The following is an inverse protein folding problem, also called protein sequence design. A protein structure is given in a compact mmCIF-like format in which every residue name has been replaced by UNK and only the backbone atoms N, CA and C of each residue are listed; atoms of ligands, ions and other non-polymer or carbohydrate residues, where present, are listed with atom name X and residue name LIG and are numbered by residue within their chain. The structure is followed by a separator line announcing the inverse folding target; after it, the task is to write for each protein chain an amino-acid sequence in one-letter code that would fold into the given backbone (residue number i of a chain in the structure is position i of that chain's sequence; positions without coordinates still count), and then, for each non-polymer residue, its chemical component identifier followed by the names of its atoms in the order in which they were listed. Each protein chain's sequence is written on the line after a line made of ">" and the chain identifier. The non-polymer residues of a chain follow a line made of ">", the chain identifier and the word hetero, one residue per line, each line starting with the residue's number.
data_IF_584157663479
#
_entry.id   IF_584157663479
#
_cell.length_a   1.000
_cell.length_b   1.000
_cell.length_c   1.000
_cell.angle_alpha   90.00
_cell.angle_beta   90.00
_cell.angle_gamma   90.00
#
_symmetry.space_group_name_H-M   'P 1'
#
loop_
_entity.id
_entity.type
_entity.pdbx_description
1 polymer ?
#
# COMPACT_ATOMS: atom_id res chain seq x y z
N UNK A 1 1.90 -2.76 -18.83
CA UNK A 1 2.55 -2.36 -17.54
C UNK A 1 2.04 -1.79 -16.09
N UNK A 2 1.43 -0.69 -16.31
CA UNK A 2 1.23 0.14 -15.03
C UNK A 2 -1.02 -0.13 -14.93
N UNK A 3 -1.18 -1.12 -15.96
CA UNK A 3 -2.67 -1.41 -15.69
C UNK A 3 -2.40 -2.98 -15.23
N UNK A 4 -1.30 -3.47 -15.98
CA UNK A 4 -0.84 -5.12 -15.00
C UNK A 4 0.19 -5.37 -13.78
N UNK A 5 0.51 -4.13 -13.33
CA UNK A 5 1.35 -4.10 -12.00
C UNK A 5 0.23 -3.72 -10.91
N UNK A 6 -1.06 -3.39 -11.34
CA UNK A 6 -2.16 -2.65 -10.35
C UNK A 6 -1.87 -1.67 -9.19
N UNK A 7 -0.80 -0.74 -9.93
CA UNK A 7 -0.24 0.55 -9.60
C UNK A 7 -2.00 1.90 -9.15
N UNK A 8 -2.67 1.50 -10.32
CA UNK A 8 -3.74 2.67 -10.06
C UNK A 8 -4.52 1.89 -9.04
N UNK A 9 -4.55 0.28 -9.36
CA UNK A 9 -5.15 -0.29 -7.92
C UNK A 9 -4.91 -0.14 -6.83
N UNK A 10 -3.49 -0.51 -6.77
CA UNK A 10 -2.70 0.00 -5.30
C UNK A 10 -2.87 1.98 -5.13
N UNK A 11 -3.10 2.76 -5.93
CA UNK A 11 -3.59 3.96 -5.42
C UNK A 11 -4.96 4.25 -5.08
N UNK A 12 -5.83 3.74 -5.84
CA UNK A 12 -6.95 3.39 -5.15
C UNK A 12 -7.33 2.83 -3.86
N UNK A 13 -6.76 1.78 -3.37
CA UNK A 13 -6.51 0.82 -2.12
C UNK A 13 -6.55 2.01 -1.23
N UNK A 14 -5.37 2.52 -1.43
CA UNK A 14 -4.60 3.50 -0.25
C UNK A 14 -5.34 4.54 -0.05
N UNK A 15 -6.08 5.28 -1.15
CA UNK A 15 -6.96 6.28 -1.09
C UNK A 15 -8.25 5.77 -0.32
N UNK A 16 -9.08 4.72 -0.43
CA UNK A 16 -9.93 4.04 0.44
C UNK A 16 -10.00 3.48 1.50
N UNK A 17 -8.59 3.40 2.26
CA UNK A 17 -8.02 2.93 3.13
C UNK A 17 -7.84 4.28 4.26
N UNK A 18 -7.38 5.71 3.45
CA UNK A 18 -7.08 6.68 4.38
C UNK A 18 -8.86 7.56 4.08
N UNK A 19 -9.11 7.59 3.39
CA UNK A 19 -11.06 8.44 3.55
C UNK A 19 -11.11 8.21 5.09
N UNK A 20 -11.41 7.23 5.29
CA UNK A 20 -12.73 6.73 6.41
C UNK A 20 -11.74 7.58 7.85
N UNK A 21 -10.28 7.62 8.06
CA UNK A 21 -9.44 8.16 8.66
C UNK A 21 -9.63 9.87 8.59
N UNK A 22 -9.85 10.27 7.44
CA UNK A 22 -9.82 12.14 6.99
C UNK A 22 -11.28 12.33 8.16
N UNK A 23 -12.03 11.97 7.74
CA UNK A 23 -13.17 12.77 8.57
C UNK A 23 -13.28 13.04 10.16
N UNK A 24 -12.91 11.68 10.33
CA UNK A 24 -12.62 11.92 12.29
C UNK A 24 -11.37 13.02 12.66
N UNK A 25 -10.55 12.96 11.62
CA UNK A 25 -8.93 13.75 11.89
C UNK A 25 -9.64 15.69 11.50
N UNK A 26 -10.69 15.83 10.35
CA UNK A 26 -11.38 16.81 9.89
C UNK A 26 -11.83 17.28 11.35
N UNK A 27 -13.34 16.86 11.81
CA UNK A 27 -13.61 17.21 12.89
C UNK A 27 -13.11 17.32 13.95
N UNK A 28 -12.21 16.53 14.99
CA UNK A 28 -11.20 16.57 15.35
C UNK A 28 -10.37 18.24 15.73
N UNK A 29 -9.42 18.46 14.22
CA UNK A 29 -8.99 19.93 13.75
C UNK A 29 -9.96 21.18 13.48
N UNK A 30 -11.28 20.95 13.22
CA UNK A 30 -11.99 21.98 13.24
C UNK A 30 -13.31 21.45 14.21
N UNK A 31 -13.19 21.62 15.09
CA UNK A 31 -14.30 21.57 16.30
C UNK A 31 -15.56 22.41 16.17
N UNK A 32 -15.52 23.40 15.39
CA UNK A 32 -16.44 24.46 15.05
C UNK A 32 -17.24 24.62 13.93
N UNK A 33 -16.76 23.37 13.20
CA UNK A 33 -17.29 23.29 11.50
C UNK A 33 -18.33 22.83 11.54
N UNK A 34 -19.59 22.96 10.48
CA UNK A 34 -20.61 22.23 10.74
C UNK A 34 -20.70 21.08 10.05
N UNK A 35 -21.45 20.49 9.63
CA UNK A 35 -21.61 18.90 8.82
C UNK A 35 -21.21 19.25 7.50
N UNK A 36 -22.25 20.17 7.22
CA UNK A 36 -22.31 20.49 5.70
C UNK A 36 -21.45 21.00 5.01
N UNK A 37 -20.04 21.47 5.68
CA UNK A 37 -18.99 22.09 5.68
C UNK A 37 -17.87 21.04 5.60
N UNK A 38 -17.75 19.94 6.72
CA UNK A 38 -16.84 18.58 6.77
C UNK A 38 -17.46 17.95 5.17
N UNK A 39 -18.66 17.37 5.19
CA UNK A 39 -18.79 17.21 4.23
C UNK A 39 -17.99 17.32 2.64
N UNK A 40 -18.75 19.11 2.47
CA UNK A 40 -17.68 19.83 1.42
C UNK A 40 -16.20 19.26 1.07
N UNK A 41 -15.56 19.22 2.65
CA UNK A 41 -14.22 19.44 2.51
C UNK A 41 -13.98 17.89 2.24
N UNK A 42 -14.92 16.79 2.33
CA UNK A 42 -14.11 15.57 2.30
C UNK A 42 -14.87 15.01 0.36
N UNK A 43 -15.71 15.80 -0.01
CA UNK A 43 -16.38 15.71 -1.49
C UNK A 43 -15.03 16.13 -1.86
N UNK A 44 -14.27 17.47 -1.70
CA UNK A 44 -13.10 17.85 -2.13
C UNK A 44 -12.07 17.29 -2.18
N UNK A 45 -11.91 16.46 -0.87
CA UNK A 45 -10.45 15.48 -0.79
C UNK A 45 -10.78 14.36 -1.95
N UNK A 46 -12.05 13.91 -1.86
CA UNK A 46 -12.28 12.63 -2.93
C UNK A 46 -11.89 13.09 -4.11
N UNK A 47 -12.35 14.41 -4.94
CA UNK A 47 -11.89 14.82 -6.25
C UNK A 47 -11.02 14.98 -6.15
N UNK A 48 -9.99 15.46 -5.18
CA UNK A 48 -8.33 16.09 -5.78
C UNK A 48 -8.06 14.47 -5.73
N UNK A 49 -8.18 13.71 -4.89
CA UNK A 49 -7.50 12.63 -4.88
C UNK A 49 -7.60 11.88 -6.44
N UNK A 50 -8.76 11.85 -6.83
CA UNK A 50 -9.85 11.09 -7.94
C UNK A 50 -8.45 11.82 -8.88
N UNK A 51 -8.46 13.21 -8.95
CA UNK A 51 -7.64 13.91 -9.97
C UNK A 51 -6.58 13.80 -10.07
N UNK A 52 -5.49 13.36 -9.34
CA UNK A 52 -4.60 12.71 -9.41
C UNK A 52 -4.03 11.18 -9.77
N UNK A 53 -4.49 10.58 -9.94
CA UNK A 53 -5.03 9.48 -10.42
C UNK A 53 -4.26 9.00 -11.50
N UNK A 54 -4.35 9.97 -13.10
CA UNK A 54 -3.86 10.03 -13.96
C UNK A 54 -2.31 10.30 -13.74
N UNK A 55 -1.89 11.30 -12.96
CA UNK A 55 -0.71 11.94 -12.10
C UNK A 55 0.45 10.64 -12.21
N UNK A 56 -0.43 9.80 -11.11
CA UNK A 56 0.26 8.76 -10.62
C UNK A 56 0.64 8.02 -11.58
N UNK A 57 0.00 7.61 -12.60
CA UNK A 57 -0.02 6.77 -13.73
C UNK A 57 1.09 7.40 -14.12
N UNK A 58 1.29 8.78 -14.97
CA UNK A 58 2.39 8.98 -15.67
C UNK A 58 3.99 9.14 -15.24
N UNK A 59 3.50 9.36 -13.61
CA UNK A 59 4.82 9.63 -13.12
C UNK A 59 5.28 8.16 -12.90
N UNK A 60 4.48 7.01 -12.54
CA UNK A 60 5.01 5.50 -12.63
C UNK A 60 5.30 4.86 -13.54
N UNK A 61 5.06 5.73 -14.96
CA UNK A 61 5.48 5.41 -16.06
C UNK A 61 7.00 5.93 -16.05
N UNK A 62 7.17 6.53 -15.96
CA UNK A 62 8.79 7.16 -15.73
C UNK A 62 9.60 6.67 -15.09
N UNK A 63 9.32 6.26 -13.74
CA UNK A 63 9.93 5.33 -13.20
C UNK A 63 10.50 4.53 -13.43
N UNK A 64 9.41 3.13 -14.20
CA UNK A 64 9.83 2.37 -14.78
C UNK A 64 10.59 2.69 -16.34
N UNK A 65 10.69 3.56 -17.13
CA UNK A 65 11.44 3.83 -17.97
C UNK A 65 13.04 3.96 -17.87
N UNK A 66 13.10 4.61 -16.50
CA UNK A 66 14.48 4.71 -15.62
C UNK A 66 15.04 3.75 -15.65
N UNK A 67 14.75 2.79 -14.94
CA UNK A 67 14.73 1.53 -14.29
C UNK A 67 15.24 0.53 -15.24
N UNK A 68 13.95 0.70 -16.34
CA UNK A 68 14.87 -0.80 -17.26
C UNK A 68 15.13 -0.35 -18.39
N UNK A 69 15.65 -0.80 -19.42
CA UNK A 69 15.19 -0.44 -20.96
C UNK A 69 14.12 -1.40 -21.61
N UNK A 70 13.75 -1.17 -23.03
CA UNK A 70 12.67 -0.93 -23.52
C UNK A 70 12.64 -2.57 -23.73
N UNK A 71 13.70 -3.35 -24.06
CA UNK A 71 12.84 -5.07 -24.39
C UNK A 71 13.03 -5.47 -22.54
N UNK A 72 13.28 -5.47 -21.91
CA UNK A 72 13.33 -5.54 -20.36
C UNK A 72 11.77 -5.34 -20.38
N UNK A 73 10.98 -4.00 -20.39
CA UNK A 73 9.80 -3.61 -20.14
C UNK A 73 8.93 -4.95 -21.03
N UNK A 74 9.45 -5.24 -22.09
CA UNK A 74 8.62 -6.24 -23.31
C UNK A 74 8.55 -7.07 -22.90
N UNK A 75 9.92 -8.07 -22.30
CA UNK A 75 9.80 -8.92 -21.41
C UNK A 75 8.64 -9.08 -20.36
N UNK A 76 8.73 -8.32 -19.67
CA UNK A 76 8.28 -7.72 -18.47
C UNK A 76 6.62 -8.38 -18.81
N UNK A 77 6.11 -7.46 -20.28
CA UNK A 77 4.83 -7.73 -20.10
C UNK A 77 4.21 -9.04 -20.60
N UNK A 78 5.26 -9.42 -21.42
CA UNK A 78 5.11 -10.83 -22.24
C UNK A 78 4.93 -11.98 -20.84
N UNK A 79 5.44 -11.97 -19.79
CA UNK A 79 5.26 -12.87 -18.99
C UNK A 79 3.63 -12.55 -17.95
N UNK A 80 3.71 -10.83 -17.96
CA UNK A 80 2.29 -10.59 -17.26
C UNK A 80 1.09 -11.19 -17.69
N UNK A 81 1.26 -11.54 -19.50
CA UNK A 81 0.15 -11.54 -20.43
C UNK A 81 -0.07 -13.24 -20.03
N UNK A 82 0.46 -13.89 -19.82
CA UNK A 82 0.34 -15.77 -19.33
C UNK A 82 -0.45 -15.47 -18.08
N UNK A 83 -0.52 -16.56 -18.18
CA UNK A 83 -1.99 -17.42 -17.14
C UNK A 83 -1.58 -17.25 -15.39
N UNK A 84 0.10 -17.52 -15.83
CA UNK A 84 0.74 -17.44 -14.74
C UNK A 84 1.12 -15.96 -13.56
N UNK A 85 1.81 -14.86 -14.72
CA UNK A 85 2.16 -14.06 -14.77
C UNK A 85 0.96 -13.17 -13.93
N UNK A 86 -0.70 -13.39 -14.63
CA UNK A 86 -1.59 -12.84 -13.93
C UNK A 86 -2.19 -13.47 -12.76
N UNK A 87 -2.03 -14.68 -12.04
CA UNK A 87 -1.98 -15.26 -11.23
C UNK A 87 -1.27 -14.53 -10.05
N UNK A 88 0.19 -14.29 -10.58
CA UNK A 88 1.53 -14.20 -9.56
C UNK A 88 0.61 -12.56 -9.09
N UNK A 89 0.17 -11.50 -9.90
CA UNK A 89 -0.11 -10.21 -9.64
C UNK A 89 -1.29 -10.45 -8.32
N UNK A 90 -2.23 -11.60 -8.68
CA UNK A 90 -3.58 -11.58 -7.88
C UNK A 90 -2.97 -12.30 -6.46
N UNK A 91 -2.53 -13.29 -6.52
CA UNK A 91 -1.45 -13.70 -5.34
C UNK A 91 -0.47 -13.16 -4.26
N UNK A 92 0.26 -12.32 -5.15
CA UNK A 92 1.50 -11.19 -4.70
C UNK A 92 0.70 -10.87 -2.84
N UNK A 93 -0.50 -9.93 -3.16
CA UNK A 93 -0.80 -9.41 -1.83
C UNK A 93 -0.79 -10.27 -0.75
N UNK A 94 -1.72 -11.63 -0.91
CA UNK A 94 -1.91 -12.68 -0.15
C UNK A 94 -0.41 -13.23 0.51
N UNK A 95 -0.09 -13.74 -0.78
CA UNK A 95 1.50 -14.17 -0.50
C UNK A 95 2.25 -13.19 0.93
N UNK A 96 2.08 -12.05 0.08
CA UNK A 96 2.43 -11.08 1.36
C UNK A 96 2.25 -11.15 2.69
N UNK A 97 1.21 -10.99 2.92
CA UNK A 97 0.26 -11.28 3.93
C UNK A 97 0.37 -12.18 5.00
N UNK A 98 0.42 -13.45 3.88
CA UNK A 98 0.94 -14.76 4.36
C UNK A 98 2.68 -14.93 5.47
N UNK A 99 3.17 -14.79 5.01
CA UNK A 99 4.87 -14.41 5.31
C UNK A 99 4.91 -13.30 6.14
N UNK A 100 4.48 -12.04 6.34
CA UNK A 100 3.90 -11.47 7.32
C UNK A 100 3.66 -12.11 8.62
N UNK A 101 2.24 -12.41 8.85
CA UNK A 101 2.26 -13.52 9.76
C UNK A 101 3.20 -14.48 10.75
N UNK A 102 3.84 -15.27 9.15
CA UNK A 102 4.83 -16.96 9.62
C UNK A 102 6.17 -15.35 10.32
N UNK A 103 6.96 -14.88 10.26
CA UNK A 103 7.56 -13.74 10.01
C UNK A 103 7.16 -13.16 11.99
N UNK A 104 6.05 -12.75 11.81
CA UNK A 104 5.57 -12.50 13.31
C UNK A 104 5.69 -13.53 14.23
N UNK A 105 5.09 -14.63 14.30
CA UNK A 105 5.15 -15.68 14.42
C UNK A 105 6.43 -16.75 15.42
N UNK A 106 7.60 -16.24 14.29
CA UNK A 106 9.07 -16.59 14.80
C UNK A 106 9.48 -15.57 15.09
N UNK A 107 9.36 -14.28 15.15
CA UNK A 107 9.88 -13.18 15.66
C UNK A 107 9.22 -13.41 17.49
N UNK A 108 8.30 -13.65 17.70
CA UNK A 108 7.53 -13.62 18.90
C UNK A 108 8.46 -14.93 19.36
N UNK A 109 8.07 -16.05 18.89
CA UNK A 109 8.62 -17.32 19.52
C UNK A 109 10.61 -17.11 20.28
N UNK A 110 11.10 -16.79 18.98
CA UNK A 110 12.35 -16.28 19.52
C UNK A 110 12.60 -15.32 20.10
N UNK A 111 11.95 -13.91 20.74
CA UNK A 111 11.66 -13.19 21.61
C UNK A 111 11.22 -14.22 23.16
N UNK A 112 10.23 -14.86 23.16
CA UNK A 112 10.06 -15.86 24.57
C UNK A 112 11.87 -16.69 24.60
N UNK A 113 11.95 -17.37 23.49
CA UNK A 113 13.27 -18.07 23.70
C UNK A 113 14.45 -17.52 24.45
N UNK A 114 14.63 -16.37 24.24
CA UNK A 114 15.99 -15.00 24.79
C UNK A 114 15.52 -14.81 26.03
N UNK A 115 14.18 -14.60 26.64
CA UNK A 115 13.62 -13.98 27.80
C UNK A 115 14.34 -14.34 29.01
N UNK A 116 14.71 -15.64 29.22
CA UNK A 116 15.37 -16.36 30.07
C UNK A 116 16.99 -15.54 30.28
N UNK A 117 17.51 -15.33 29.40
CA UNK A 117 18.84 -15.04 29.29
C UNK A 117 18.69 -13.59 29.64
N UNK A 118 17.70 -13.07 29.08
CA UNK A 118 17.52 -11.03 29.75
C UNK A 118 17.20 -11.51 30.81
N UNK A 119 16.67 -12.03 31.47
CA UNK A 119 16.14 -11.83 32.82
C UNK A 119 17.47 -12.17 33.91
N UNK A 120 18.53 -13.62 33.54
CA UNK A 120 19.94 -13.48 33.75
C UNK A 120 20.41 -12.15 33.90
N UNK A 121 20.76 -11.25 32.77
CA UNK A 121 21.41 -9.74 32.64
C UNK A 121 21.26 -9.20 33.33
N UNK A 122 19.32 -8.84 33.98
CA UNK A 122 18.82 -8.05 34.54
C UNK A 122 19.04 -7.67 36.14
N UNK A 123 19.60 -9.23 36.71
CA UNK A 123 19.59 -9.20 37.82
C UNK A 123 21.63 -9.28 38.36
N UNK A 124 22.06 -9.24 37.70
CA UNK A 124 23.67 -9.38 37.35
C UNK A 124 24.02 -7.71 38.03
#
# INVERSE_FOLDING_TARGET
>A
MMELTGSADAAAMMMGMMMPSMEPALRSQYATASDAQIAQAMALIEQTLTDLVPQIIVQSASAYAEAFTLEELEEINAFYETETGQKLVVAMPQLMDQVGRVSEQLGISAMMGIQPQIDAIMTE
#
